data_IF_501988365215
#
_entry.id   IF_501988365215
#
_cell.length_a   1.000
_cell.length_b   1.000
_cell.length_c   1.000
_cell.angle_alpha   90.00
_cell.angle_beta   90.00
_cell.angle_gamma   90.00
#
_symmetry.space_group_name_H-M   'P 1'
#
loop_
_entity.id
_entity.type
_entity.pdbx_description
1 polymer ?
#
# COMPACT_ATOMS: atom_id res chain seq x y z
N UNK A 1 -6.55 -14.32 1.82
CA UNK A 1 -5.11 -13.80 1.17
C UNK A 1 -4.46 -13.98 0.19
N UNK A 2 -4.78 -13.54 -1.15
CA UNK A 2 -4.16 -13.78 -2.39
C UNK A 2 -2.81 -12.68 -2.90
N UNK A 3 -1.51 -13.74 -3.07
CA UNK A 3 -0.87 -13.46 -3.91
C UNK A 3 -0.89 -13.23 -5.18
N UNK A 4 -0.94 -11.92 -5.95
CA UNK A 4 -0.85 -11.72 -7.85
C UNK A 4 0.35 -11.81 -8.06
N UNK A 5 1.09 -12.87 -8.62
CA UNK A 5 2.24 -12.61 -9.63
C UNK A 5 1.84 -11.46 -10.61
N UNK A 6 2.70 -10.89 -11.42
CA UNK A 6 2.94 -9.85 -11.77
C UNK A 6 2.88 -10.39 -13.94
N UNK A 7 2.75 -11.52 -13.97
CA UNK A 7 2.92 -11.86 -15.32
C UNK A 7 2.70 -11.03 -16.58
N UNK A 8 1.10 -10.71 -16.58
CA UNK A 8 0.45 -10.60 -17.77
C UNK A 8 0.18 -9.05 -17.53
N UNK A 9 -0.39 -8.23 -16.28
CA UNK A 9 -0.63 -7.14 -16.17
C UNK A 9 0.66 -6.37 -15.62
N UNK A 10 1.52 -5.51 -16.18
CA UNK A 10 2.09 -4.57 -15.44
C UNK A 10 1.40 -3.92 -14.68
N UNK A 11 2.02 -3.58 -13.55
CA UNK A 11 1.77 -2.11 -12.55
C UNK A 11 0.13 -3.17 -11.59
N UNK A 12 -0.10 -4.03 -11.71
CA UNK A 12 -0.81 -4.65 -10.97
C UNK A 12 -0.97 -4.65 -9.80
N UNK A 13 -1.28 -5.00 -8.55
CA UNK A 13 -1.08 -4.77 -7.25
C UNK A 13 -0.34 -6.47 -6.96
N UNK A 14 0.50 -6.33 -5.92
CA UNK A 14 0.54 -7.95 -5.63
C UNK A 14 -0.05 -8.68 -4.65
N UNK A 15 -1.40 -7.84 -4.05
CA UNK A 15 -1.89 -8.62 -2.93
C UNK A 15 -3.60 -8.58 -3.57
N UNK A 16 -4.49 -9.60 -3.17
CA UNK A 16 -5.74 -9.57 -3.32
C UNK A 16 -6.49 -9.65 -2.16
N UNK A 17 -7.19 -9.39 -1.12
CA UNK A 17 -7.86 -9.60 0.04
C UNK A 17 -9.49 -9.64 -0.38
N UNK A 18 -9.85 -11.03 -0.18
CA UNK A 18 -11.23 -10.85 -0.32
C UNK A 18 -12.05 -11.13 0.72
N UNK A 19 -12.92 -10.48 1.04
CA UNK A 19 -13.40 -9.95 2.61
C UNK A 19 -14.58 -11.39 2.65
N UNK A 20 -14.89 -11.34 3.69
CA UNK A 20 -16.25 -12.22 4.08
C UNK A 20 -17.87 -11.86 3.14
N UNK A 21 -17.95 -10.49 2.49
CA UNK A 21 -18.85 -9.99 1.74
C UNK A 21 -18.63 -10.46 0.37
N UNK A 22 -17.47 -11.23 -0.15
CA UNK A 22 -16.97 -11.14 -1.39
C UNK A 22 -16.60 -9.66 -2.26
N UNK A 23 -16.30 -8.99 -1.66
CA UNK A 23 -15.50 -7.71 -2.18
C UNK A 23 -14.04 -7.74 -2.00
N UNK A 24 -13.11 -7.12 -3.44
CA UNK A 24 -12.12 -7.60 -3.65
C UNK A 24 -11.33 -6.05 -3.28
N UNK A 25 -10.17 -6.54 -2.61
CA UNK A 25 -9.17 -5.23 -2.54
C UNK A 25 -8.10 -5.38 -2.89
N UNK A 26 -6.74 -4.81 -3.35
CA UNK A 26 -5.87 -4.78 -4.22
C UNK A 26 -4.93 -3.55 -3.03
N UNK A 27 -4.18 -4.18 -2.90
CA UNK A 27 -2.48 -4.22 -2.44
C UNK A 27 -1.14 -3.96 -2.49
N UNK A 28 -0.48 -2.84 -3.26
CA UNK A 28 1.01 -2.44 -3.68
C UNK A 28 1.27 -2.64 -2.49
N UNK A 29 2.25 -3.50 -2.23
CA UNK A 29 3.28 -3.49 -1.00
C UNK A 29 4.91 -3.04 -1.68
N UNK A 30 5.54 -2.44 -0.33
CA UNK A 30 6.67 -1.66 -1.02
C UNK A 30 6.98 -1.98 0.81
N UNK A 31 8.68 -2.58 0.78
CA UNK A 31 9.26 -2.34 2.08
C UNK A 31 10.65 -0.89 1.25
N UNK A 32 10.49 0.07 2.67
CA UNK A 32 11.51 0.96 2.40
C UNK A 32 12.59 1.35 3.18
N UNK A 33 13.70 1.97 3.62
CA UNK A 33 14.35 2.38 4.49
C UNK A 33 14.44 3.91 4.48
N UNK A 34 14.28 4.69 3.45
CA UNK A 34 14.37 6.07 4.16
C UNK A 34 12.56 6.68 3.96
N UNK A 35 12.77 7.45 2.55
CA UNK A 35 11.56 8.33 2.78
C UNK A 35 10.84 8.10 1.04
N UNK A 36 11.93 7.96 -0.24
CA UNK A 36 11.41 7.42 -1.15
C UNK A 36 10.91 6.03 -1.58
N UNK A 37 9.75 6.08 -2.41
CA UNK A 37 8.82 5.21 -2.46
C UNK A 37 8.93 4.56 -3.85
N UNK A 38 9.73 3.28 -4.25
CA UNK A 38 10.21 2.72 -5.68
C UNK A 38 8.86 2.66 -6.49
N UNK A 39 8.11 3.14 -6.49
CA UNK A 39 6.95 2.78 -7.54
C UNK A 39 6.97 3.18 -8.85
N UNK A 40 6.81 1.86 -9.57
CA UNK A 40 7.63 1.80 -11.15
C UNK A 40 6.16 2.65 -11.68
N UNK A 41 6.88 3.50 -12.62
CA UNK A 41 5.71 3.89 -13.66
C UNK A 41 4.38 3.54 -13.76
N UNK A 42 4.06 2.29 -14.24
CA UNK A 42 2.88 1.24 -14.80
C UNK A 42 2.18 0.97 -13.48
N UNK A 43 2.84 0.74 -12.49
CA UNK A 43 2.24 0.88 -11.13
C UNK A 43 1.45 2.00 -10.43
N UNK A 44 2.04 3.26 -11.21
CA UNK A 44 1.34 4.71 -10.30
C UNK A 44 0.15 4.79 -11.29
N UNK A 45 0.22 4.45 -12.47
CA UNK A 45 -0.92 4.36 -14.31
C UNK A 45 -1.56 3.87 -13.70
N UNK A 46 -1.59 2.27 -13.24
CA UNK A 46 -2.32 1.24 -12.48
C UNK A 46 -3.26 1.65 -11.48
N UNK A 47 -2.82 2.39 -10.56
CA UNK A 47 -3.55 2.62 -9.18
C UNK A 47 -3.71 3.58 -9.88
N UNK A 48 -3.87 5.10 -10.43
CA UNK A 48 -4.20 5.76 -10.44
C UNK A 48 -5.72 5.67 -11.03
N UNK A 49 -5.41 5.00 -12.33
CA UNK A 49 -6.65 4.43 -12.78
C UNK A 49 -7.65 3.69 -12.39
N UNK A 50 -7.11 3.02 -11.28
CA UNK A 50 -7.97 2.47 -10.36
C UNK A 50 -8.73 3.00 -9.20
N UNK A 51 -8.26 4.26 -8.89
CA UNK A 51 -8.14 4.80 -7.71
C UNK A 51 -9.60 4.95 -7.10
N UNK A 52 -10.89 4.86 -7.95
CA UNK A 52 -12.10 4.81 -6.99
C UNK A 52 -12.40 3.29 -6.90
N UNK A 53 -11.84 2.14 -7.05
CA UNK A 53 -11.51 0.80 -6.49
C UNK A 53 -11.21 0.95 -5.14
N UNK A 54 -11.01 -0.39 -4.36
CA UNK A 54 -10.43 -0.39 -2.87
C UNK A 54 -9.23 -1.03 -3.36
N UNK A 55 -8.30 0.36 -3.54
CA UNK A 55 -6.93 -0.42 -4.19
C UNK A 55 -6.02 0.88 -3.24
N UNK A 56 -5.40 0.01 -2.47
CA UNK A 56 -4.26 0.66 -1.50
C UNK A 56 -2.52 0.11 -2.08
N UNK A 57 -2.15 1.20 -1.23
CA UNK A 57 -0.28 0.85 -1.01
C UNK A 57 -0.29 0.99 0.34
N UNK A 58 0.72 -0.01 0.82
CA UNK A 58 0.93 -0.07 2.04
C UNK A 58 2.69 -0.31 2.27
N UNK A 59 2.94 0.19 3.06
CA UNK A 59 4.69 0.52 3.09
C UNK A 59 4.80 0.10 4.34
N UNK A 60 5.82 -0.76 4.58
CA UNK A 60 6.49 -0.84 5.85
C UNK A 60 7.94 -0.33 5.49
N UNK A 61 8.21 0.26 6.54
CA UNK A 61 9.59 1.19 6.69
C UNK A 61 10.40 0.63 8.13
N UNK A 62 11.45 0.38 7.38
CA UNK A 62 12.79 0.13 9.03
C UNK A 62 13.68 0.86 8.57
N UNK A 63 14.49 2.26 9.05
CA UNK A 63 15.34 3.04 8.89
C UNK A 63 16.66 1.87 9.39
N UNK A 64 16.60 1.36 10.59
CA UNK A 64 17.86 0.88 10.79
C UNK A 64 17.30 -0.56 11.77
N UNK A 65 17.94 -1.67 11.60
CA UNK A 65 17.62 -3.05 11.86
C UNK A 65 17.43 -3.36 13.52
N UNK A 66 18.04 -2.09 14.33
CA UNK A 66 17.81 -1.95 15.92
C UNK A 66 16.72 -1.42 15.99
N UNK A 67 16.01 -0.84 15.25
CA UNK A 67 14.56 0.32 15.68
C UNK A 67 13.35 -0.58 15.34
N UNK A 68 12.04 -0.32 15.60
CA UNK A 68 11.35 -0.85 15.22
C UNK A 68 10.88 -0.15 13.78
N UNK A 69 9.91 -1.39 13.00
CA UNK A 69 9.65 -0.80 11.71
C UNK A 69 8.30 0.34 11.38
N UNK A 70 7.91 0.35 10.93
CA UNK A 70 6.76 1.62 10.51
C UNK A 70 5.73 0.80 9.67
N UNK A 71 4.19 1.15 9.67
CA UNK A 71 3.54 0.96 8.97
C UNK A 71 2.28 1.92 8.76
N UNK A 72 2.45 2.06 7.01
CA UNK A 72 1.68 3.22 6.45
C UNK A 72 0.83 2.88 5.56
N UNK A 73 -0.07 3.45 5.41
CA UNK A 73 -1.44 2.94 4.42
C UNK A 73 -1.52 4.35 3.63
N UNK A 74 -1.72 4.05 2.61
CA UNK A 74 -2.41 5.05 1.42
C UNK A 74 -3.03 4.62 0.92
N UNK A 75 -4.10 5.14 0.13
CA UNK A 75 -5.18 4.98 -0.92
C UNK A 75 -4.53 5.46 -1.95
N UNK A 76 -4.49 4.22 -3.51
CA UNK A 76 -4.51 4.21 -4.89
C UNK A 76 -4.29 5.78 -5.34
N UNK A 77 -5.13 6.71 -4.91
CA UNK A 77 -5.44 7.60 -5.29
C UNK A 77 -3.73 8.84 -5.16
N UNK A 78 -3.37 8.21 -3.92
CA UNK A 78 -1.74 9.11 -3.77
C UNK A 78 -0.53 8.65 -4.36
N UNK A 79 -0.87 7.73 -5.16
CA UNK A 79 0.53 6.89 -5.45
C UNK A 79 1.41 7.84 -6.81
N UNK A 80 0.40 9.05 -7.23
CA UNK A 80 1.83 10.10 -7.96
C UNK A 80 2.35 10.86 -7.09
N UNK A 81 1.86 10.90 -5.90
CA UNK A 81 2.90 12.21 -4.77
C UNK A 81 3.42 11.25 -4.26
N UNK A 82 2.95 9.96 -4.16
CA UNK A 82 4.10 9.11 -3.18
C UNK A 82 5.61 8.94 -3.92
N UNK A 83 5.17 8.72 -5.57
CA UNK A 83 6.30 8.50 -6.00
C UNK A 83 7.15 9.56 -6.30
N UNK A 84 6.88 11.10 -6.70
CA UNK A 84 7.09 12.26 -6.77
C UNK A 84 8.06 12.80 -5.68
N UNK A 85 7.11 12.90 -4.23
CA UNK A 85 7.60 12.92 -3.07
C UNK A 85 8.10 12.76 -2.02
N UNK A 86 7.67 11.15 -2.35
CA UNK A 86 8.04 9.98 -0.74
C UNK A 86 7.16 10.24 0.36
N UNK A 87 7.56 9.65 1.34
CA UNK A 87 6.03 9.83 2.69
C UNK A 87 6.34 10.92 2.99
N UNK A 88 7.72 11.16 3.15
CA UNK A 88 8.04 12.58 4.29
C UNK A 88 6.41 14.07 3.35
N UNK A 89 6.27 14.42 2.45
CA UNK A 89 5.42 14.84 2.29
C UNK A 89 4.28 14.55 1.65
N UNK A 90 3.97 13.06 2.06
CA UNK A 90 2.63 12.54 1.69
C UNK A 90 1.70 12.38 2.97
N UNK A 91 0.63 12.41 4.01
CA UNK A 91 0.46 11.80 4.69
C UNK A 91 -0.29 10.71 4.54
N UNK A 92 -0.31 9.69 5.41
CA UNK A 92 -0.81 8.21 5.43
C UNK A 92 -2.21 8.35 5.64
N UNK A 93 -2.50 7.59 5.69
CA UNK A 93 -4.17 7.41 6.42
C UNK A 93 -4.18 7.39 7.44
N UNK A 94 -3.21 6.38 7.91
CA UNK A 94 -2.76 5.49 9.00
C UNK A 94 -1.24 5.19 9.04
N UNK A 95 -0.73 5.13 10.03
CA UNK A 95 0.52 4.78 10.33
C UNK A 95 0.94 4.57 12.19
N UNK A 96 1.33 3.51 12.16
CA UNK A 96 1.77 2.44 13.29
C UNK A 96 3.08 1.68 13.12
N UNK A 97 3.73 1.74 14.46
CA UNK A 97 4.57 0.61 14.75
C UNK A 97 4.74 -0.45 14.91
N UNK A 98 5.60 -1.26 15.15
CA UNK A 98 5.56 -2.73 15.44
C UNK A 98 4.93 -2.78 17.09
N UNK A 99 4.52 -3.42 17.54
CA UNK A 99 3.17 -4.35 16.72
C UNK A 99 2.69 -3.72 16.09
N UNK A 100 1.92 -4.43 14.72
CA UNK A 100 1.43 -3.41 13.66
C UNK A 100 -0.44 -3.89 13.98
N UNK A 101 -1.12 -3.04 14.23
CA UNK A 101 -2.62 -2.73 14.50
C UNK A 101 -3.24 -3.31 12.80
N UNK A 102 -2.86 -4.46 12.59
CA UNK A 102 -3.53 -5.50 11.72
C UNK A 102 -5.07 -4.90 11.86
N UNK A 103 -6.08 -5.11 12.56
CA UNK A 103 -7.43 -5.41 12.90
C UNK A 103 -7.61 -3.53 11.99
N UNK A 104 -7.53 -2.61 12.29
CA UNK A 104 -7.34 -1.42 11.92
C UNK A 104 -6.90 -0.95 11.00
N UNK A 105 -5.77 -2.08 10.07
CA UNK A 105 -5.28 -1.90 8.27
C UNK A 105 -6.58 -2.28 8.02
N UNK A 106 -7.12 -3.25 8.47
CA UNK A 106 -8.54 -3.62 7.73
C UNK A 106 -9.37 -3.64 7.89
N UNK A 107 -9.77 -2.61 8.85
CA UNK A 107 -10.84 -2.20 8.57
C UNK A 107 -11.16 -1.18 8.05
N UNK A 108 -9.80 -0.38 7.92
CA UNK A 108 -9.42 0.73 6.81
C UNK A 108 -9.46 0.52 5.44
N UNK A 109 -8.77 -0.86 5.01
CA UNK A 109 -9.17 -1.47 3.45
C UNK A 109 -10.81 -2.18 3.32
N UNK A 110 -11.33 -2.50 4.02
CA UNK A 110 -12.32 -3.04 4.36
C UNK A 110 -13.55 -3.16 5.03
N UNK A 111 -13.96 -1.53 5.18
CA UNK A 111 -14.85 -1.44 6.52
C UNK A 111 -16.45 -1.98 5.95
N UNK A 112 -16.37 -2.35 7.64
CA UNK A 112 -17.77 -3.55 8.06
C UNK A 112 -18.90 -2.03 8.04
#
# INVERSE_FOLDING_TARGET
LTRIENYIGAGIPDLMICDESGQLHLVELKYITGNAVPLRPSQVAWLSRHQHASCWVLIKRQTKATEPSECLLYPAAAAVDLKMDGIEKVEPLFRCQQPFHWDTIFDLISPT
#
